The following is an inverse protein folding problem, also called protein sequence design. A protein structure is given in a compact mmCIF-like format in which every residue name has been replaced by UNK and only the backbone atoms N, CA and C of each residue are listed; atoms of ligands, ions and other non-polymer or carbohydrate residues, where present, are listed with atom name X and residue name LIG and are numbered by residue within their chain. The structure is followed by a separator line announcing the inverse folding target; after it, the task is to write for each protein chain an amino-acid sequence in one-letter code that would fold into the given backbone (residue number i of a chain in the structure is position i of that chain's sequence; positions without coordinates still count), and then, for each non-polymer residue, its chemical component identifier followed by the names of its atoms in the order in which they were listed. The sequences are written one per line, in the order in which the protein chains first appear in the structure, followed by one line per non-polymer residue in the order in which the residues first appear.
data_IF_251794402823
#
_entry.id   IF_251794402823
#
_cell.length_a   1.000
_cell.length_b   1.000
_cell.length_c   1.000
_cell.angle_alpha   90.00
_cell.angle_beta   90.00
_cell.angle_gamma   90.00
#
_symmetry.space_group_name_H-M   'P 1'
#
loop_
_entity.id
_entity.type
_entity.pdbx_description
1 polymer ?
#
# COMPACT_ATOMS: atom_id res chain seq x y z
N UNK A 1 -15.71 -28.53 -13.07
CA UNK A 1 -15.09 -27.12 -14.27
C UNK A 1 -15.66 -26.60 -12.72
N UNK A 2 -17.37 -26.20 -12.59
CA UNK A 2 -17.93 -25.46 -11.60
C UNK A 2 -17.35 -25.06 -10.80
N UNK A 3 -16.84 -25.82 -10.04
CA UNK A 3 -16.29 -25.64 -8.38
C UNK A 3 -14.37 -24.77 -8.46
N UNK A 4 -13.78 -24.94 -9.68
CA UNK A 4 -12.94 -24.15 -9.99
C UNK A 4 -13.28 -22.53 -10.29
N UNK A 5 -14.68 -22.67 -11.17
CA UNK A 5 -14.75 -20.82 -11.45
C UNK A 5 -15.71 -20.29 -10.04
N UNK A 6 -16.24 -20.87 -9.08
CA UNK A 6 -16.70 -20.41 -8.30
C UNK A 6 -15.73 -19.47 -7.48
N UNK A 7 -14.30 -20.10 -7.10
CA UNK A 7 -13.66 -19.67 -6.50
C UNK A 7 -12.61 -18.48 -7.10
N UNK A 8 -12.34 -18.48 -8.50
CA UNK A 8 -11.67 -17.26 -8.62
C UNK A 8 -12.92 -16.23 -8.93
N UNK A 9 -14.52 -16.18 -8.88
CA UNK A 9 -15.26 -15.48 -8.86
C UNK A 9 -15.32 -14.74 -7.45
N UNK A 10 -14.87 -15.40 -6.54
CA UNK A 10 -14.92 -14.88 -5.24
C UNK A 10 -13.61 -14.40 -5.14
N UNK A 11 -12.72 -14.49 -5.62
CA UNK A 11 -11.13 -13.98 -5.24
C UNK A 11 -11.82 -12.51 -6.26
N UNK A 12 -12.03 -12.41 -7.34
CA UNK A 12 -11.98 -11.42 -7.99
C UNK A 12 -13.31 -10.25 -6.79
N UNK A 13 -13.97 -10.44 -6.74
CA UNK A 13 -14.84 -9.91 -5.57
C UNK A 13 -14.46 -9.81 -4.53
N UNK A 14 -13.46 -10.60 -4.08
CA UNK A 14 -12.70 -9.92 -2.49
C UNK A 14 -11.81 -8.64 -2.94
N UNK A 15 -11.15 -9.16 -3.98
CA UNK A 15 -10.36 -7.77 -4.52
C UNK A 15 -10.49 -6.59 -5.07
N UNK A 16 -12.41 -6.80 -5.51
CA UNK A 16 -12.91 -5.54 -5.80
C UNK A 16 -13.36 -5.06 -4.58
N UNK A 17 -14.45 -5.56 -3.47
CA UNK A 17 -14.20 -5.18 -2.04
C UNK A 17 -13.00 -4.16 -1.50
N UNK A 18 -11.93 -5.14 -1.61
CA UNK A 18 -10.96 -4.39 -1.13
C UNK A 18 -10.44 -2.99 -1.80
N UNK A 19 -10.60 -2.88 -3.06
CA UNK A 19 -10.34 -1.58 -3.87
C UNK A 19 -11.24 -0.74 -3.75
N UNK A 20 -12.26 -0.78 -3.25
CA UNK A 20 -13.18 0.02 -2.84
C UNK A 20 -13.22 0.40 -1.79
N UNK A 21 -12.85 -0.43 -0.48
CA UNK A 21 -12.53 -0.05 0.85
C UNK A 21 -11.64 0.95 0.93
N UNK A 22 -10.30 0.66 0.30
CA UNK A 22 -9.17 1.35 -0.24
C UNK A 22 -9.40 2.94 -0.45
N UNK A 23 -10.21 3.11 -1.60
CA UNK A 23 -10.68 4.29 -2.29
C UNK A 23 -11.33 5.04 -1.19
N UNK A 24 -12.47 4.48 -0.71
CA UNK A 24 -13.04 5.32 0.19
C UNK A 24 -12.11 5.86 1.19
N UNK A 25 -11.67 4.98 1.59
CA UNK A 25 -10.56 5.21 2.88
C UNK A 25 -9.58 6.15 2.80
N UNK A 26 -9.59 6.32 1.43
CA UNK A 26 -8.69 7.58 0.77
C UNK A 26 -9.33 8.87 0.69
N UNK A 27 -10.44 8.92 0.31
CA UNK A 27 -11.63 10.10 0.33
C UNK A 27 -12.28 10.63 1.38
N UNK A 28 -12.21 9.51 2.43
CA UNK A 28 -12.61 10.27 3.72
C UNK A 28 -11.81 11.41 4.98
N UNK A 29 -12.45 11.57 5.65
CA UNK A 29 -11.60 12.94 6.04
C UNK A 29 -10.86 11.95 7.02
N UNK A 30 -9.82 12.35 7.22
CA UNK A 30 -8.76 11.38 7.93
C UNK A 30 -7.66 12.81 8.16
N UNK A 31 -7.43 12.06 9.83
CA UNK A 31 -5.91 12.81 10.45
C UNK A 31 -5.00 12.95 9.15
N UNK A 32 -4.03 13.40 9.09
CA UNK A 32 -2.92 13.95 8.08
C UNK A 32 -1.95 12.48 8.35
N UNK A 33 -1.68 12.25 7.26
CA UNK A 33 -0.78 11.44 6.64
C UNK A 33 -0.78 9.90 7.22
N UNK A 34 -2.32 9.62 8.04
CA UNK A 34 -2.40 7.96 8.41
C UNK A 34 -2.90 7.13 7.26
N UNK A 35 -2.33 6.30 7.01
CA UNK A 35 -2.88 5.93 5.34
C UNK A 35 -2.66 4.41 5.34
N UNK A 36 -4.32 4.07 5.17
CA UNK A 36 -4.55 2.15 5.08
C UNK A 36 -4.33 1.86 3.80
N UNK A 37 -3.25 2.56 2.56
CA UNK A 37 -3.33 1.87 1.42
C UNK A 37 -2.26 1.00 1.55
N UNK A 38 -1.31 1.52 1.14
CA UNK A 38 0.09 0.43 1.85
C UNK A 38 -0.51 -0.51 2.38
N UNK A 39 -1.22 -0.74 4.00
CA UNK A 39 -1.57 -2.12 4.70
C UNK A 39 -2.38 -2.91 3.53
N UNK A 40 -3.46 -2.41 2.88
CA UNK A 40 -4.39 -2.51 1.91
C UNK A 40 -3.62 -3.33 0.38
N UNK A 41 -2.60 -3.06 0.37
CA UNK A 41 -1.45 -3.10 -1.39
C UNK A 41 -1.46 -4.19 -0.64
N UNK A 42 -0.12 -4.16 0.97
CA UNK A 42 0.52 -5.25 1.38
C UNK A 42 -0.17 -6.29 1.60
N UNK A 43 -1.16 -6.06 1.81
CA UNK A 43 -2.42 -7.27 2.43
C UNK A 43 -2.42 -7.99 1.15
N UNK A 44 -3.30 -7.58 0.02
CA UNK A 44 -3.54 -7.92 -0.91
C UNK A 44 -2.26 -8.64 -2.09
N UNK A 45 -1.15 -8.07 -1.92
CA UNK A 45 0.42 -8.94 -2.12
C UNK A 45 0.34 -10.40 -1.43
N UNK A 46 0.03 -10.01 -0.29
CA UNK A 46 0.37 -11.34 1.08
C UNK A 46 -0.43 -12.00 0.40
N UNK A 47 -1.68 -12.07 0.11
CA UNK A 47 -2.66 -12.80 0.23
C UNK A 47 -2.56 -13.65 -1.63
N UNK A 48 -2.78 -12.64 -2.45
CA UNK A 48 -3.46 -13.40 -3.98
C UNK A 48 -1.60 -13.37 -4.73
N UNK A 49 -0.86 -12.84 -3.97
CA UNK A 49 0.90 -12.99 -4.74
C UNK A 49 1.21 -11.72 -5.22
N UNK A 50 2.49 -11.68 -5.68
CA UNK A 50 3.20 -10.13 -5.51
C UNK A 50 2.95 -9.38 -7.05
N UNK A 51 2.50 -9.99 -7.81
CA UNK A 51 1.82 -9.64 -9.23
C UNK A 51 0.30 -8.68 -9.06
N UNK A 52 -0.23 -9.68 -8.56
CA UNK A 52 -1.54 -9.01 -8.20
C UNK A 52 -1.17 -8.00 -7.12
N UNK A 53 -0.90 -7.90 -6.12
CA UNK A 53 -0.38 -6.85 -5.15
C UNK A 53 -0.18 -5.57 -5.84
N UNK A 54 1.04 -6.07 -6.64
CA UNK A 54 2.08 -4.86 -7.39
C UNK A 54 0.24 -4.41 -7.98
N UNK A 55 -0.35 -4.77 -8.76
CA UNK A 55 -1.11 -4.66 -9.97
C UNK A 55 -1.98 -3.36 -9.16
N UNK A 56 -2.64 -4.13 -7.93
CA UNK A 56 -3.75 -3.79 -7.40
C UNK A 56 -3.33 -2.24 -6.43
N UNK A 57 -1.64 -1.98 -6.16
CA UNK A 57 -1.19 -1.01 -5.74
C UNK A 57 -0.84 -0.06 -6.88
N UNK A 58 -0.46 -0.33 -7.85
CA UNK A 58 -0.59 0.71 -8.90
C UNK A 58 -1.86 1.75 -9.19
N UNK A 59 -3.24 0.23 -9.28
CA UNK A 59 -4.70 0.90 -9.86
C UNK A 59 -4.95 1.80 -9.26
N UNK A 60 -4.72 1.75 -7.80
CA UNK A 60 -5.32 1.94 -6.65
C UNK A 60 -4.82 3.51 -6.42
N UNK A 61 -3.27 3.67 -6.70
CA UNK A 61 -2.89 5.23 -6.65
C UNK A 61 -3.15 6.08 -8.23
N UNK A 62 -3.44 5.23 -8.98
CA UNK A 62 -3.59 5.82 -10.93
C UNK A 62 -5.34 6.03 -10.18
N UNK A 63 -6.38 5.63 -10.07
CA UNK A 63 -7.52 5.74 -9.62
C UNK A 63 -7.11 6.93 -8.52
N UNK A 64 -6.92 7.46 -7.44
CA UNK A 64 -6.94 7.84 -6.55
C UNK A 64 -6.07 9.20 -6.85
N UNK A 65 -4.83 9.17 -8.05
CA UNK A 65 -4.41 10.92 -8.23
C UNK A 65 -5.10 11.30 -9.86
N UNK A 66 -6.52 10.40 -10.29
CA UNK A 66 -6.77 10.98 -11.46
C UNK A 66 -8.15 10.94 -11.02
N UNK A 67 -8.94 10.46 -9.84
CA UNK A 67 -10.56 10.68 -9.67
C UNK A 67 -10.94 11.37 -8.25
N UNK A 68 -9.53 11.30 -7.31
CA UNK A 68 -10.18 12.13 -6.45
C UNK A 68 -9.87 13.50 -5.74
N UNK A 69 -10.42 14.35 -5.41
CA UNK A 69 -10.11 15.69 -5.19
C UNK A 69 -8.81 16.27 -4.84
N UNK A 70 -8.68 15.01 -4.01
CA UNK A 70 -6.98 15.10 -3.41
C UNK A 70 -5.78 14.82 -3.71
N UNK A 71 -5.99 14.18 -5.44
CA UNK A 71 -5.51 12.81 -5.97
C UNK A 71 -4.40 13.95 -6.51
N UNK A 72 -2.90 14.00 -6.48
CA UNK A 72 -1.74 14.52 -7.15
C UNK A 72 -1.81 13.93 -9.10
N UNK A 73 -3.03 14.23 -9.50
CA UNK A 73 -2.64 14.20 -11.18
C UNK A 73 -1.88 14.89 -11.67
N UNK A 74 -0.37 14.54 -12.08
CA UNK A 74 0.43 15.26 -12.87
C UNK A 74 1.76 14.11 -12.74
N UNK A 75 2.99 14.80 -12.68
CA UNK A 75 4.21 14.32 -12.91
C UNK A 75 4.59 13.44 -11.25
N UNK A 76 3.64 13.73 -10.20
CA UNK A 76 3.65 12.66 -9.32
C UNK A 76 3.19 11.90 -9.36
N UNK A 77 2.55 11.23 -9.95
CA UNK A 77 1.11 10.02 -10.12
C UNK A 77 2.29 8.97 -10.40
N UNK A 78 3.04 8.83 -11.38
CA UNK A 78 3.87 7.60 -11.86
C UNK A 78 4.76 7.53 -10.46
N UNK A 79 5.26 7.85 -9.95
CA UNK A 79 6.04 7.76 -8.45
C UNK A 79 5.57 7.21 -7.52
N UNK A 80 4.13 7.52 -7.22
CA UNK A 80 3.28 6.91 -6.24
C UNK A 80 2.82 5.09 -6.83
N UNK A 81 1.79 5.52 -7.97
CA UNK A 81 1.75 4.06 -8.82
C UNK A 81 3.30 3.26 -8.46
N UNK A 82 4.44 3.54 -8.84
CA UNK A 82 5.25 2.57 -8.46
C UNK A 82 5.77 2.32 -7.39
N UNK A 83 5.82 2.97 -6.62
CA UNK A 83 6.17 3.17 -4.58
C UNK A 83 4.54 1.82 -4.67
N UNK A 84 3.46 2.10 -4.78
CA UNK A 84 2.83 1.28 -3.70
C UNK A 84 2.48 -0.23 -4.83
N UNK A 85 2.80 -0.21 -6.50
CA UNK A 85 3.23 -1.53 -7.18
C UNK A 85 4.20 -2.15 -5.94
N UNK A 86 5.38 -1.38 -5.73
CA UNK A 86 6.72 -1.69 -4.95
C UNK A 86 5.94 -2.60 -3.72
N UNK A 87 5.16 -1.81 -2.85
CA UNK A 87 4.43 -1.90 -1.26
C UNK A 87 4.04 -3.54 -1.72
N UNK A 88 3.15 -3.70 -2.88
CA UNK A 88 2.58 -4.94 -3.35
C UNK A 88 3.04 -6.12 -3.55
N UNK A 89 4.27 -5.88 -4.25
CA UNK A 89 5.58 -7.18 -4.79
C UNK A 89 5.49 -7.24 -3.22
N UNK A 90 6.42 -6.71 -2.29
CA UNK A 90 6.74 -7.05 -1.05
C UNK A 90 5.86 -7.51 -0.71
N UNK A 91 4.72 -7.17 -0.08
CA UNK A 91 3.79 -8.24 0.53
C UNK A 91 3.68 -9.73 0.19
N UNK A 92 3.41 -9.44 -1.48
CA UNK A 92 3.92 -11.01 -1.95
C UNK A 92 4.66 -12.06 -1.94
N UNK A 93 5.96 -11.39 -1.77
CA UNK A 93 7.83 -12.05 -1.62
C UNK A 93 7.76 -12.22 -0.01
N UNK A 94 7.20 -11.22 0.93
CA UNK A 94 7.52 -11.73 1.99
C UNK A 94 6.65 -13.30 2.54
N UNK A 95 4.82 -13.17 2.34
CA UNK A 95 4.39 -14.20 2.36
C UNK A 95 5.48 -15.88 1.70
N UNK A 96 6.33 -15.55 0.90
CA UNK A 96 6.88 -16.54 0.59
C UNK A 96 8.04 -17.18 1.88
N UNK A 97 8.52 -15.97 2.08
CA UNK A 97 9.34 -16.49 3.26
C UNK A 97 9.26 -16.09 4.82
N UNK A 98 7.92 -15.66 4.88
CA UNK A 98 7.34 -15.56 6.35
C UNK A 98 7.44 -17.50 7.05
N UNK A 99 7.40 -17.98 7.74
CA UNK A 99 7.47 -18.87 8.49
C UNK A 99 6.33 -19.41 9.34
N UNK A 100 5.17 -18.55 9.50
CA UNK A 100 4.17 -18.68 10.29
C UNK A 100 3.43 -17.23 10.79
N UNK A 101 2.49 -17.37 10.95
CA UNK A 101 1.62 -16.01 11.49
C UNK A 101 1.33 -15.90 12.14
N UNK A 102 1.68 -16.41 13.98
CA UNK A 102 1.19 -16.80 14.97
C UNK A 102 2.47 -16.10 16.02
N UNK A 103 3.18 -14.83 15.69
CA UNK A 103 4.12 -14.85 16.74
C UNK A 103 3.46 -13.22 17.39
N UNK A 104 4.10 -12.51 18.26
CA UNK A 104 4.41 -11.24 18.57
C UNK A 104 5.92 -10.87 17.70
N UNK A 105 6.39 -11.42 17.65
CA UNK A 105 7.56 -11.49 16.60
C UNK A 105 7.38 -11.12 15.22
N UNK A 106 6.32 -11.82 14.69
CA UNK A 106 5.55 -11.62 13.41
C UNK A 106 5.01 -10.16 13.62
N UNK A 107 4.47 -9.63 14.53
CA UNK A 107 4.08 -8.41 14.45
C UNK A 107 4.94 -7.17 14.53
N UNK A 108 6.25 -7.52 15.05
CA UNK A 108 7.32 -6.88 15.26
C UNK A 108 7.81 -6.27 14.28
N UNK A 109 8.22 -7.80 13.16
CA UNK A 109 8.40 -7.90 11.84
C UNK A 109 7.63 -6.76 10.95
N UNK A 110 6.38 -6.94 11.09
CA UNK A 110 5.71 -6.07 10.43
C UNK A 110 5.45 -5.03 10.54
N UNK A 111 5.26 -4.56 11.67
CA UNK A 111 5.67 -3.22 12.12
C UNK A 111 6.92 -2.41 11.75
N UNK A 112 7.86 -2.87 11.63
CA UNK A 112 9.14 -2.48 11.81
C UNK A 112 9.12 -2.58 9.43
N UNK A 113 8.84 -3.56 8.66
CA UNK A 113 8.57 -3.84 7.34
C UNK A 113 7.66 -2.42 6.89
N UNK A 114 6.17 -2.17 7.64
CA UNK A 114 5.53 -0.81 7.68
C UNK A 114 6.49 0.28 7.74
N UNK A 115 7.06 0.41 8.68
CA UNK A 115 7.84 1.66 9.02
C UNK A 115 8.61 1.57 7.79
N UNK A 116 9.81 1.01 7.27
CA UNK A 116 10.56 0.57 6.11
C UNK A 116 9.87 1.27 4.94
N UNK A 117 8.67 0.44 4.43
CA UNK A 117 7.80 0.55 3.57
C UNK A 117 7.45 2.07 3.33
N UNK A 118 6.88 2.56 4.49
CA UNK A 118 6.52 3.93 4.32
C UNK A 118 7.40 5.12 4.02
N UNK A 119 9.26 4.98 4.77
CA UNK A 119 9.92 5.65 4.49
C UNK A 119 10.61 5.69 3.21
N UNK A 120 10.49 4.29 2.37
CA UNK A 120 9.96 4.15 0.87
C UNK A 120 9.11 4.71 -0.03
N UNK A 121 7.89 5.05 0.42
CA UNK A 121 7.30 5.90 -0.16
C UNK A 121 7.51 6.90 -0.47
N UNK A 122 7.60 7.44 0.89
CA UNK A 122 8.05 9.19 0.80
C UNK A 122 8.99 9.66 -0.20
N UNK A 123 10.06 8.63 0.32
CA UNK A 123 11.44 9.21 -0.25
C UNK A 123 10.99 9.01 -1.84
N UNK A 124 10.36 7.98 -2.44
CA UNK A 124 10.17 7.93 -4.47
C UNK A 124 9.29 9.20 -4.44
N UNK A 125 8.04 9.29 -3.82
CA UNK A 125 7.49 10.41 -3.86
C UNK A 125 7.52 11.66 -3.81
N UNK A 126 8.73 12.15 -2.49
CA UNK A 126 9.62 13.08 -2.48
C UNK A 126 10.15 13.61 -3.76
N UNK A 127 10.91 12.34 -4.16
CA UNK A 127 11.33 12.53 -5.32
C UNK A 127 11.10 12.66 -6.96
N UNK A 128 9.87 12.11 -7.05
CA UNK A 128 9.27 12.58 -8.18
C UNK A 128 8.67 14.26 -8.09
N UNK A 129 8.32 14.95 -6.65
CA UNK A 129 8.32 15.90 -6.63
C UNK A 129 9.30 16.72 -6.95
N UNK A 130 10.74 15.89 -6.26
CA UNK A 130 11.90 16.92 -6.78
C UNK A 130 12.40 17.07 -8.35
N UNK A 131 11.72 16.13 -8.87
CA UNK A 131 11.89 15.88 -10.91
C UNK A 131 10.88 16.83 -11.30
N UNK A 132 9.68 17.09 -11.02
CA UNK A 132 8.94 18.32 -11.26
C UNK A 132 9.35 19.28 -10.87
N UNK A 133 10.18 19.91 -9.69
CA UNK A 133 10.95 21.43 -9.81
C UNK A 133 12.05 21.62 -10.36
N UNK A 134 12.76 20.50 -11.07
CA UNK A 134 13.76 20.50 -11.72
C UNK A 134 13.37 20.75 -12.95
N UNK A 135 12.48 20.22 -13.46
CA UNK A 135 11.72 20.56 -15.04
C UNK A 135 11.39 21.45 -14.79
N UNK A 136 10.47 22.84 -13.43
CA UNK A 136 10.43 23.70 -13.69
C UNK A 136 11.58 24.71 -13.63
N UNK A 137 12.69 24.54 -13.86
CA UNK A 137 13.94 25.24 -13.63
C UNK A 137 14.77 25.87 -12.38
N UNK A 138 13.91 24.93 -11.61
CA UNK A 138 14.93 24.60 -10.42
C UNK A 138 16.10 24.10 -9.47
N UNK A 139 16.97 24.35 -9.41
CA UNK A 139 18.32 23.39 -9.82
C UNK A 139 18.19 22.40 -8.18
N UNK A 140 18.52 20.81 -9.57
CA UNK A 140 18.10 20.23 -8.67
C UNK A 140 18.35 19.66 -7.54
N UNK A 141 19.38 19.60 -6.90
CA UNK A 141 20.18 19.82 -5.50
C UNK A 141 19.42 20.23 -4.79
N UNK A 142 18.97 21.65 -4.89
CA UNK A 142 18.07 22.78 -4.38
C UNK A 142 16.39 21.82 -4.44
N UNK A 143 16.08 21.32 -5.46
CA UNK A 143 14.42 20.65 -5.75
C UNK A 143 14.62 19.45 -4.31
N UNK A 144 15.66 19.02 -4.81
CA UNK A 144 15.84 17.73 -3.78
C UNK A 144 15.53 18.08 -2.56
N UNK A 145 16.54 19.19 -1.62
CA UNK A 145 16.40 19.41 -0.43
C UNK A 145 15.71 20.04 -0.12
N UNK A 146 14.16 20.99 -0.73
CA UNK A 146 13.03 21.48 -1.03
C UNK A 146 12.48 20.35 -0.50
N UNK A 147 12.36 19.51 -1.71
CA UNK A 147 11.26 18.36 -1.40
C UNK A 147 11.56 17.46 0.10
N UNK A 148 12.35 17.01 0.47
CA UNK A 148 12.80 16.20 1.64
C UNK A 148 12.53 17.06 2.54
N UNK A 149 13.32 18.75 2.46
CA UNK A 149 12.56 19.54 3.76
C UNK A 149 11.12 19.29 4.30
N UNK A 150 10.42 19.69 3.17
CA UNK A 150 8.91 19.86 3.41
C UNK A 150 8.14 18.66 3.68
N UNK A 151 8.64 17.25 3.13
CA UNK A 151 8.14 15.92 3.30
C UNK A 151 8.22 15.51 4.51
N UNK A 152 9.59 15.52 5.23
CA UNK A 152 9.81 15.28 6.56
C UNK A 152 9.05 15.05 7.53
N UNK A 153 8.43 16.45 8.25
CA UNK A 153 7.51 16.08 9.02
C UNK A 153 5.89 14.87 8.43
N UNK A 154 5.72 15.03 7.22
CA UNK A 154 4.25 14.38 6.82
C UNK A 154 5.26 12.78 6.47
N UNK A 155 6.30 12.64 6.44
CA UNK A 155 6.46 11.36 6.51
C UNK A 155 7.14 10.58 8.05
N UNK A 156 7.22 11.68 9.12
CA UNK A 156 6.88 10.90 10.40
C UNK A 156 6.11 10.71 11.06
N UNK A 157 4.75 11.29 10.65
CA UNK A 157 3.60 10.88 10.94
C UNK A 157 3.02 9.66 10.04
N UNK A 158 3.35 9.76 8.69
CA UNK A 158 3.51 8.18 7.99
C UNK A 158 3.93 7.19 8.46
N UNK A 159 4.85 7.18 8.83
CA UNK A 159 5.82 6.30 9.42
C UNK A 159 5.32 5.64 10.79
N UNK A 160 5.40 6.49 11.55
CA UNK A 160 4.70 6.24 12.89
C UNK A 160 3.19 5.51 12.75
N UNK A 161 2.53 5.93 11.62
CA UNK A 161 1.08 5.59 11.67
C UNK A 161 0.90 3.90 11.03
N UNK A 162 2.25 3.73 9.94
CA UNK A 162 2.17 2.77 9.31
C UNK A 162 2.48 1.52 10.14
N UNK A 163 3.77 2.09 11.10
CA UNK A 163 4.47 0.86 12.43
C UNK A 163 2.54 0.69 13.38
N UNK A 164 1.97 1.39 13.59
CA UNK A 164 0.83 0.81 14.43
C UNK A 164 -0.52 -0.19 13.06
N UNK A 165 -0.19 0.56 12.34
CA UNK A 165 -1.54 -0.14 10.67
C UNK A 165 -0.83 -1.53 10.60
N UNK A 166 0.63 -1.69 10.65
CA UNK A 166 1.08 -2.70 10.41
C UNK A 166 1.03 -4.01 11.42
N UNK A 167 1.48 -3.41 12.84
CA UNK A 167 1.69 -4.13 13.77
C UNK A 167 0.23 -4.81 14.50
N UNK A 168 -0.29 -3.70 14.02
CA UNK A 168 -2.09 -4.37 14.81
C UNK A 168 -2.69 -4.68 14.27
N UNK A 169 -3.03 -3.68 12.89
CA UNK A 169 -4.35 -4.39 11.90
C UNK A 169 -4.22 -5.61 11.11
N UNK A 170 -2.97 -5.59 10.18
CA UNK A 170 -2.65 -6.88 9.35
C UNK A 170 -2.84 -8.32 10.08
N UNK A 171 -2.29 -8.47 11.06
CA UNK A 171 -3.18 -9.54 11.77
C UNK A 171 -4.60 -10.05 11.82
N UNK A 172 -5.73 -9.16 12.29
CA UNK A 172 -6.55 -10.26 12.23
C UNK A 172 -7.43 -9.25 10.90
N UNK A 173 -6.90 -8.93 10.25
CA UNK A 173 -7.20 -9.05 8.97
C UNK A 173 -6.90 -10.31 8.05
N UNK A 174 -5.81 -10.78 8.04
CA UNK A 174 -4.80 -12.16 7.81
C UNK A 174 -6.14 -13.33 7.95
N UNK A 175 -6.07 -13.62 9.66
CA UNK A 175 -6.92 -14.43 10.18
C UNK A 175 -8.63 -14.19 9.54
N UNK A 176 -8.89 -13.19 9.34
CA UNK A 176 -10.39 -12.96 8.78
C UNK A 176 -10.54 -13.49 6.97
N UNK A 177 -9.35 -12.93 6.71
CA UNK A 177 -9.38 -13.35 5.07
C UNK A 177 -8.93 -15.12 4.88
N UNK A 178 -8.23 -15.35 5.92
CA UNK A 178 -8.14 -16.92 5.45
C UNK A 178 -9.36 -17.46 6.33
N UNK A 179 -10.04 -16.96 7.14
CA UNK A 179 -11.49 -17.98 7.23
C UNK A 179 -12.02 -17.85 6.31
N UNK A 180 -12.41 -16.78 5.54
CA UNK A 180 -13.53 -16.31 4.40
C UNK A 180 -12.70 -17.06 3.46
N UNK A 181 -11.67 -17.10 2.66
CA UNK A 181 -11.11 -18.31 1.78
C UNK A 181 -11.42 -19.35 1.93
N UNK A 182 -11.10 -20.20 2.81
CA UNK A 182 -10.89 -21.63 3.71
C UNK A 182 -11.79 -22.05 3.81
N UNK A 183 -13.29 -21.33 4.38
CA UNK A 183 -14.72 -21.65 4.38
C UNK A 183 -15.39 -21.56 3.19
N UNK A 184 -15.02 -21.06 2.20
CA UNK A 184 -15.35 -21.31 0.38
C UNK A 184 -14.40 -22.59 -0.21
N UNK A 185 -13.56 -23.20 0.06
CA UNK A 185 -13.15 -24.51 -0.41
C UNK A 185 -13.78 -25.88 0.23
N UNK A 186 -14.71 -25.36 1.31
CA UNK A 186 -15.20 -26.85 1.91
C UNK A 186 -16.93 -27.00 1.63
N UNK A 187 -17.06 -25.83 0.96
CA UNK A 187 -18.79 -26.21 0.16
C UNK A 187 -18.68 -26.30 -1.26
#
# INVERSE_FOLDING_TARGET
MEGQNKNKTLTIAFICVLCVLCLVIQLSPRPPNVEFTSLFTFFTGFIFGPIVGGIFGGFVMFVNGFLSPWGFAGFNMPFQMASMALIGLVGGLYRKFSRGIHSVEFCAELAVLGAFLAVLYDFITNLGYAVFQAIMGVPFNLAILIAMAYGAPFSIIHVLSNVFVFGIAFLPMAKVANKILVVNKIG
#
